data_IF_380558435233
#
_entry.id   IF_380558435233
#
_cell.length_a   1.000
_cell.length_b   1.000
_cell.length_c   1.000
_cell.angle_alpha   90.00
_cell.angle_beta   90.00
_cell.angle_gamma   90.00
#
_symmetry.space_group_name_H-M   'P 1'
#
loop_
_entity.id
_entity.type
_entity.pdbx_description
1 polymer ?
#
# COMPACT_ATOMS: atom_id res chain seq x y z
N UNK A 1 35.82 -37.75 5.67
CA UNK A 1 35.18 -36.28 4.71
C UNK A 1 33.94 -36.47 4.63
N UNK A 2 33.43 -35.30 5.43
CA UNK A 2 31.95 -35.38 5.33
C UNK A 2 31.55 -34.52 4.13
N UNK A 3 31.20 -34.91 2.74
CA UNK A 3 30.65 -33.87 1.71
C UNK A 3 29.42 -33.31 2.15
N UNK A 4 30.05 -31.69 2.48
CA UNK A 4 29.02 -30.49 2.70
C UNK A 4 28.05 -30.66 1.42
N UNK A 5 26.82 -30.64 1.68
CA UNK A 5 25.54 -30.60 0.32
C UNK A 5 25.63 -28.94 0.20
N UNK A 6 25.93 -28.78 -0.94
CA UNK A 6 25.47 -27.56 -1.30
C UNK A 6 24.48 -27.44 -1.71
N UNK A 7 23.58 -26.76 -0.68
CA UNK A 7 22.34 -25.76 -0.78
C UNK A 7 22.56 -25.40 -2.53
N UNK A 8 21.43 -25.71 -3.02
CA UNK A 8 21.14 -24.89 -4.52
C UNK A 8 20.12 -23.57 -4.09
N UNK A 9 20.71 -22.68 -4.34
CA UNK A 9 19.84 -21.28 -3.68
C UNK A 9 18.93 -20.86 -4.96
N UNK A 10 17.38 -21.50 -4.23
CA UNK A 10 16.17 -20.85 -5.24
C UNK A 10 16.31 -19.73 -5.64
N UNK A 11 15.75 -19.06 -6.98
CA UNK A 11 15.50 -18.04 -6.91
C UNK A 11 15.46 -17.15 -6.11
N UNK A 12 15.80 -16.00 -6.16
CA UNK A 12 15.09 -14.90 -4.96
C UNK A 12 14.04 -14.18 -5.46
N UNK A 13 13.19 -15.00 -6.44
CA UNK A 13 11.81 -14.54 -6.55
C UNK A 13 10.89 -15.38 -6.20
N UNK A 14 11.27 -16.62 -6.40
CA UNK A 14 10.22 -17.78 -5.97
C UNK A 14 10.88 -18.46 -4.60
N UNK A 15 12.05 -18.58 -3.86
CA UNK A 15 12.37 -18.76 -2.61
C UNK A 15 11.26 -18.92 -1.65
N UNK A 16 11.01 -19.97 -0.55
CA UNK A 16 9.86 -20.10 0.52
C UNK A 16 10.57 -18.72 1.35
N UNK A 17 9.91 -18.14 1.41
CA UNK A 17 10.09 -16.96 2.37
C UNK A 17 10.06 -15.43 1.59
N UNK A 18 10.07 -15.25 0.28
CA UNK A 18 9.64 -14.42 -0.72
C UNK A 18 8.50 -13.64 -0.20
N UNK A 19 8.64 -12.57 1.14
CA UNK A 19 7.27 -11.89 1.01
C UNK A 19 7.45 -10.92 0.23
N UNK A 20 5.88 -10.95 -0.77
CA UNK A 20 5.82 -10.27 -1.90
C UNK A 20 5.36 -8.97 -0.93
N UNK A 21 5.15 -7.90 -2.24
CA UNK A 21 5.41 -6.36 -1.82
C UNK A 21 4.64 -5.81 -1.00
N UNK A 22 3.85 -6.09 -0.63
CA UNK A 22 2.44 -5.94 0.34
C UNK A 22 2.58 -5.88 1.82
N UNK A 23 3.83 -6.30 2.05
CA UNK A 23 4.51 -7.38 3.40
C UNK A 23 6.06 -6.54 3.66
N UNK A 24 6.56 -6.55 2.85
CA UNK A 24 8.31 -5.90 3.20
C UNK A 24 8.81 -6.22 1.38
N UNK A 25 9.28 -5.20 0.54
CA UNK A 25 10.18 -5.61 -0.74
C UNK A 25 11.18 -6.25 0.06
N UNK A 26 12.32 -6.66 -1.15
CA UNK A 26 13.15 -7.07 -0.96
C UNK A 26 14.23 -6.04 -0.84
N UNK A 27 14.92 -6.26 0.59
CA UNK A 27 16.08 -5.04 1.16
C UNK A 27 17.26 -5.37 0.56
N UNK A 28 18.04 -4.06 0.08
CA UNK A 28 19.59 -4.45 -0.03
C UNK A 28 20.17 -5.74 0.44
N UNK A 29 20.05 -6.10 1.59
CA UNK A 29 20.53 -7.09 2.22
C UNK A 29 20.09 -8.72 1.83
N UNK A 30 18.78 -8.57 0.83
CA UNK A 30 18.49 -9.52 0.68
C UNK A 30 19.02 -10.13 -1.17
N UNK A 31 19.32 -9.04 -1.88
CA UNK A 31 20.70 -8.91 -2.92
C UNK A 31 22.02 -9.26 -2.74
N UNK A 32 22.07 -8.15 -1.47
CA UNK A 32 23.77 -8.15 -1.15
C UNK A 32 24.15 -8.41 0.29
N UNK A 33 24.06 -9.65 0.66
CA UNK A 33 24.20 -9.65 2.30
C UNK A 33 25.34 -8.96 3.21
N UNK A 34 26.50 -8.76 2.22
CA UNK A 34 27.90 -8.29 2.35
C UNK A 34 27.33 -6.39 2.33
N UNK A 35 26.48 -5.82 1.91
CA UNK A 35 26.61 -4.94 1.53
C UNK A 35 26.09 -3.81 3.18
N UNK A 36 26.04 -2.57 3.06
CA UNK A 36 25.55 -1.83 4.26
C UNK A 36 24.29 -1.85 4.72
N UNK A 37 24.11 -2.14 6.23
CA UNK A 37 22.93 -2.61 6.64
C UNK A 37 22.05 -1.04 6.47
N UNK A 38 21.44 -0.35 5.58
CA UNK A 38 20.36 0.96 5.45
C UNK A 38 19.32 0.70 6.57
N UNK A 39 18.83 -0.41 7.26
CA UNK A 39 17.18 -0.01 7.46
C UNK A 39 17.55 0.33 8.85
N UNK A 40 18.59 0.74 9.59
CA UNK A 40 18.69 1.73 10.71
C UNK A 40 17.90 3.50 10.36
N UNK A 41 17.73 3.50 8.97
CA UNK A 41 17.46 4.73 8.76
C UNK A 41 16.16 4.42 8.43
N UNK A 42 15.25 3.91 8.62
CA UNK A 42 14.13 3.56 8.24
C UNK A 42 13.74 2.64 9.78
N UNK A 43 14.09 3.17 10.82
CA UNK A 43 13.69 2.68 12.11
C UNK A 43 12.57 3.49 12.67
N UNK A 44 11.51 3.97 13.17
CA UNK A 44 10.53 4.68 13.14
C UNK A 44 10.51 3.60 15.07
N UNK A 45 10.40 5.36 15.82
CA UNK A 45 10.20 4.73 17.51
C UNK A 45 8.66 4.34 17.54
N UNK A 46 8.46 3.45 18.45
CA UNK A 46 6.95 3.21 19.00
C UNK A 46 6.21 4.42 19.26
N UNK A 47 6.60 5.32 19.69
CA UNK A 47 5.82 6.76 19.69
C UNK A 47 5.16 7.69 18.56
N UNK A 48 6.04 7.02 17.57
CA UNK A 48 5.48 7.47 15.91
C UNK A 48 4.33 6.76 15.49
N UNK A 49 4.05 5.49 15.86
CA UNK A 49 2.75 4.73 15.80
C UNK A 49 1.33 5.74 16.79
N UNK A 50 0.54 6.70 15.79
CA UNK A 50 -0.60 7.04 16.33
C UNK A 50 -1.72 5.84 17.26
N UNK A 51 -1.60 4.17 16.70
CA UNK A 51 -2.43 3.12 17.07
C UNK A 51 -1.84 2.50 18.29
N UNK A 52 -0.54 3.09 18.76
CA UNK A 52 0.29 2.52 19.79
C UNK A 52 0.39 0.92 19.57
N UNK A 53 1.57 0.42 20.09
CA UNK A 53 2.04 -0.84 20.31
C UNK A 53 1.07 -2.10 20.04
N UNK A 54 -0.06 -2.37 20.87
CA UNK A 54 -0.82 -3.52 20.85
C UNK A 54 -1.64 -3.34 19.68
N UNK A 55 -1.65 -2.15 18.32
CA UNK A 55 -2.44 -2.10 17.19
C UNK A 55 -1.61 -3.47 16.42
N UNK A 56 -2.69 -4.11 15.65
CA UNK A 56 -2.08 -4.62 14.64
C UNK A 56 -2.86 -4.96 13.62
N UNK A 57 -2.39 -4.48 12.38
CA UNK A 57 -3.60 -3.96 11.29
C UNK A 57 -3.53 -5.34 10.94
N UNK A 58 -2.86 -6.76 10.61
CA UNK A 58 -3.59 -7.67 9.68
C UNK A 58 -4.45 -8.28 10.70
N UNK A 59 -4.38 -8.34 11.86
CA UNK A 59 -5.15 -8.89 13.01
C UNK A 59 -7.11 -7.94 12.78
N UNK A 60 -6.39 -6.86 12.60
CA UNK A 60 -7.90 -5.89 12.24
C UNK A 60 -8.44 -6.25 11.22
N UNK A 61 -7.45 -6.35 9.77
CA UNK A 61 -8.19 -7.05 8.97
C UNK A 61 -9.00 -8.05 8.87
N UNK A 62 -8.40 -9.12 9.32
CA UNK A 62 -9.00 -10.66 9.30
C UNK A 62 -10.52 -10.33 9.92
N UNK A 63 -11.04 -8.99 10.25
CA UNK A 63 -11.95 -8.88 10.93
C UNK A 63 -13.21 -8.23 10.01
N UNK A 64 -12.73 -7.78 8.83
CA UNK A 64 -13.35 -7.09 7.96
C UNK A 64 -14.12 -7.83 7.09
N UNK A 65 -14.90 -7.51 6.76
CA UNK A 65 -16.61 -8.25 6.01
C UNK A 65 -16.09 -7.55 4.51
N UNK A 66 -14.92 -8.16 3.81
CA UNK A 66 -14.65 -7.76 2.44
C UNK A 66 -15.61 -7.53 1.13
N UNK A 67 -16.48 -9.04 1.45
CA UNK A 67 -17.65 -8.88 0.57
C UNK A 67 -18.57 -7.47 0.35
N UNK A 68 -18.84 -7.24 1.72
CA UNK A 68 -19.65 -5.59 2.15
C UNK A 68 -18.41 -4.92 1.80
N UNK A 69 -17.68 -4.62 2.12
CA UNK A 69 -16.41 -3.75 1.20
C UNK A 69 -16.77 -3.46 0.03
N UNK A 70 -16.16 -4.38 -0.63
CA UNK A 70 -16.31 -4.30 -2.20
C UNK A 70 -17.73 -3.89 -2.73
N UNK A 71 -18.91 -4.16 -1.88
CA UNK A 71 -20.40 -3.74 -2.39
C UNK A 71 -20.23 -2.46 -2.04
N UNK A 72 -20.13 -1.66 -1.05
CA UNK A 72 -20.21 -0.69 -0.65
C UNK A 72 -19.36 0.36 -1.85
N UNK A 73 -17.93 -0.10 -2.04
CA UNK A 73 -17.00 0.54 -2.91
C UNK A 73 -17.74 0.54 -4.65
N UNK A 74 -18.38 -0.23 -4.90
CA UNK A 74 -19.11 -0.29 -6.23
C UNK A 74 -20.34 0.67 -6.25
N UNK A 75 -21.37 0.35 -5.17
CA UNK A 75 -21.92 1.34 -5.00
C UNK A 75 -21.39 2.65 -5.13
N UNK A 76 -20.48 3.15 -4.40
CA UNK A 76 -20.37 4.42 -4.33
C UNK A 76 -19.59 4.93 -5.70
N UNK A 77 -18.94 3.50 -6.81
CA UNK A 77 -18.69 4.19 -8.02
C UNK A 77 -19.36 4.56 -9.12
N UNK A 78 -20.74 4.73 -8.25
CA UNK A 78 -21.86 5.02 -9.51
C UNK A 78 -22.97 5.90 -8.71
N UNK A 79 -22.69 6.48 -7.74
CA UNK A 79 -22.88 7.22 -6.79
C UNK A 79 -22.54 8.49 -7.35
N UNK A 80 -23.20 9.43 -8.24
CA UNK A 80 -22.96 10.72 -8.48
C UNK A 80 -23.07 11.57 -7.68
N UNK A 81 -22.06 12.35 -6.97
CA UNK A 81 -22.19 13.30 -5.84
C UNK A 81 -22.50 14.79 -6.76
N UNK A 82 -23.16 15.64 -5.82
CA UNK A 82 -23.28 17.75 -6.85
C UNK A 82 -22.34 18.43 -6.10
N UNK A 83 -21.07 17.85 -5.69
CA UNK A 83 -20.10 18.73 -5.64
C UNK A 83 -19.18 17.96 -6.27
N UNK A 84 -18.94 17.28 -6.69
CA UNK A 84 -17.85 16.19 -8.00
C UNK A 84 -18.75 15.29 -8.71
N UNK A 85 -19.75 16.30 -9.74
CA UNK A 85 -20.46 15.08 -11.05
C UNK A 85 -19.00 14.16 -11.22
N UNK A 86 -20.26 12.80 -11.25
CA UNK A 86 -18.64 11.39 -11.90
C UNK A 86 -19.30 11.94 -13.77
N UNK A 87 -17.62 11.92 -14.03
CA UNK A 87 -17.68 11.85 -15.38
C UNK A 87 -18.50 10.28 -16.47
N UNK A 88 -19.45 10.72 -17.44
CA UNK A 88 -20.11 9.54 -18.08
C UNK A 88 -20.78 8.88 -16.75
N UNK A 89 -21.38 9.55 -15.42
CA UNK A 89 -22.36 8.27 -14.53
C UNK A 89 -21.46 7.61 -13.96
N UNK A 90 -19.66 7.61 -13.60
CA UNK A 90 -19.29 6.77 -12.50
C UNK A 90 -17.82 7.35 -12.58
N UNK A 91 -17.57 6.93 -11.25
CA UNK A 91 -15.84 7.39 -10.79
C UNK A 91 -14.85 6.44 -11.31
N UNK A 92 -14.85 5.26 -11.76
CA UNK A 92 -13.98 4.31 -11.85
C UNK A 92 -12.50 5.07 -12.80
N UNK A 93 -12.73 5.40 -13.70
CA UNK A 93 -11.61 6.00 -14.21
C UNK A 93 -10.73 6.83 -13.19
N UNK A 94 -11.62 7.70 -12.27
CA UNK A 94 -10.75 8.36 -11.33
C UNK A 94 -10.23 7.91 -10.35
N UNK A 95 -10.60 6.80 -10.03
CA UNK A 95 -10.20 5.74 -8.52
C UNK A 95 -9.30 4.71 -9.35
N UNK A 96 -9.21 4.80 -10.36
CA UNK A 96 -8.16 3.37 -10.84
C UNK A 96 -6.57 4.29 -11.53
N UNK A 97 -6.64 5.63 -11.62
CA UNK A 97 -6.20 6.66 -11.40
C UNK A 97 -5.27 7.01 -10.56
N UNK A 98 -6.14 6.90 -9.45
CA UNK A 98 -5.65 7.67 -8.01
C UNK A 98 -4.99 5.89 -7.63
N UNK A 99 -5.57 4.66 -7.65
CA UNK A 99 -4.66 3.82 -7.01
C UNK A 99 -3.38 3.25 -7.75
N UNK A 100 -3.32 3.38 -9.43
CA UNK A 100 -2.36 3.16 -10.17
C UNK A 100 -0.85 4.82 -9.59
N UNK A 101 -1.54 5.46 -9.17
CA UNK A 101 -0.39 6.50 -8.96
C UNK A 101 -0.11 6.67 -7.46
N UNK A 102 -1.10 5.68 -6.55
CA UNK A 102 -0.77 5.17 -5.27
C UNK A 102 0.31 4.11 -5.15
N UNK A 103 0.35 3.03 -6.11
CA UNK A 103 1.25 2.31 -6.19
C UNK A 103 2.24 2.21 -7.02
N UNK A 104 1.76 3.12 -7.95
CA UNK A 104 3.20 3.51 -9.05
C UNK A 104 4.62 4.34 -8.45
N UNK A 105 4.65 4.47 -7.23
CA UNK A 105 5.18 5.02 -6.44
C UNK A 105 6.31 3.94 -5.87
N UNK A 106 5.85 2.77 -6.24
CA UNK A 106 6.91 1.67 -5.54
C UNK A 106 7.99 1.02 -6.61
N UNK A 107 9.49 0.91 -5.94
CA UNK A 107 10.83 0.43 -6.66
C UNK A 107 10.83 -1.21 -6.09
N UNK A 108 10.71 -2.01 -7.29
CA UNK A 108 11.39 -3.58 -6.97
C UNK A 108 12.70 -3.44 -6.26
N UNK A 109 13.53 -2.70 -6.59
CA UNK A 109 15.19 -2.99 -6.50
C UNK A 109 15.31 -2.71 -4.95
N UNK A 110 14.27 -1.82 -4.11
CA UNK A 110 14.57 -1.92 -2.69
C UNK A 110 13.09 -2.15 -2.03
N UNK A 111 12.31 -1.85 -2.63
CA UNK A 111 10.57 -2.27 -1.91
C UNK A 111 10.38 -1.05 -1.37
N UNK A 112 10.87 0.39 -1.49
CA UNK A 112 10.27 1.69 -1.03
C UNK A 112 9.14 1.71 -2.16
N UNK A 113 8.54 2.68 -1.44
CA UNK A 113 6.98 3.23 -1.94
C UNK A 113 6.15 2.85 -2.27
N UNK A 114 4.94 2.98 -2.92
CA UNK A 114 3.81 1.98 -3.04
C UNK A 114 2.78 2.61 -2.08
N UNK A 115 1.51 1.55 -2.07
CA UNK A 115 0.11 2.20 -1.64
C UNK A 115 0.53 2.12 -0.02
N UNK A 116 1.44 1.66 0.68
CA UNK A 116 2.00 1.46 1.87
C UNK A 116 2.21 2.62 2.82
N UNK A 117 2.54 3.98 2.24
CA UNK A 117 3.56 5.27 2.39
C UNK A 117 2.20 6.07 2.72
N UNK A 118 1.18 5.98 2.25
CA UNK A 118 0.12 7.25 1.88
C UNK A 118 0.84 8.64 1.09
N UNK A 119 1.98 8.39 0.63
CA UNK A 119 2.42 9.79 0.58
C UNK A 119 2.03 11.13 -0.98
N UNK A 120 0.99 9.86 -1.36
CA UNK A 120 0.50 10.78 -2.90
C UNK A 120 -0.19 11.56 -2.27
N UNK A 121 -0.60 12.33 -0.98
CA UNK A 121 -1.07 13.61 -0.45
C UNK A 121 -0.08 14.81 -0.53
N UNK A 122 0.58 14.18 -0.41
CA UNK A 122 2.45 15.51 -0.20
C UNK A 122 2.89 15.55 -1.09
N UNK A 123 3.59 16.88 -1.04
CA UNK A 123 4.82 16.99 -1.79
C UNK A 123 6.10 16.08 -1.92
N UNK A 124 6.29 16.50 -3.22
CA UNK A 124 6.32 16.70 -4.43
C UNK A 124 4.74 15.93 -5.39
N UNK A 125 4.28 14.86 -4.72
CA UNK A 125 3.54 13.57 -5.63
C UNK A 125 2.54 14.11 -5.88
N UNK A 126 1.55 14.99 -4.64
CA UNK A 126 0.38 16.02 -5.02
C UNK A 126 0.62 16.76 -6.01
N UNK A 127 1.45 17.56 -6.72
CA UNK A 127 1.56 18.03 -7.61
C UNK A 127 1.80 17.77 -8.69
N UNK A 128 1.73 16.22 -9.24
CA UNK A 128 2.28 16.02 -9.98
C UNK A 128 0.78 15.90 -11.34
N UNK A 129 0.96 16.10 -12.69
CA UNK A 129 -0.14 16.09 -13.60
C UNK A 129 -1.13 15.36 -13.48
N UNK A 130 -0.78 13.89 -13.43
CA UNK A 130 -1.62 12.41 -13.56
C UNK A 130 -2.65 12.48 -12.19
N UNK A 131 -1.99 13.75 -10.52
CA UNK A 131 -2.57 13.91 -9.68
C UNK A 131 -3.66 14.60 -9.61
N UNK A 132 -4.15 15.57 -10.19
CA UNK A 132 -4.93 16.34 -10.53
C UNK A 132 -6.03 15.96 -9.46
N UNK A 133 -6.86 16.72 -8.89
CA UNK A 133 -8.09 16.81 -8.09
C UNK A 133 -8.49 15.46 -7.37
N UNK A 134 -6.90 14.52 -6.96
CA UNK A 134 -7.24 13.31 -6.07
C UNK A 134 -7.32 13.15 -4.91
N UNK A 135 -7.57 14.35 -4.68
CA UNK A 135 -8.30 14.60 -3.20
C UNK A 135 -9.17 15.17 -3.02
N UNK A 136 -10.30 15.48 -4.17
CA UNK A 136 -12.04 14.86 -4.26
C UNK A 136 -12.18 13.29 -4.26
N UNK A 137 -11.00 12.58 -4.90
CA UNK A 137 -10.92 10.78 -5.07
C UNK A 137 -11.27 10.75 -3.32
N UNK A 138 -10.15 10.88 -3.06
CA UNK A 138 -9.99 11.07 -1.43
C UNK A 138 -11.26 10.89 -0.59
N UNK A 139 -11.86 12.52 -0.51
CA UNK A 139 -13.13 12.87 -0.38
C UNK A 139 -14.32 11.66 -0.24
N UNK A 140 -13.97 11.80 -1.62
CA UNK A 140 -15.06 10.21 -2.26
C UNK A 140 -15.08 9.28 -1.34
N UNK A 141 -13.98 8.81 -1.11
CA UNK A 141 -13.66 7.12 -0.57
C UNK A 141 -14.07 7.59 1.23
N UNK A 142 -14.13 9.06 1.33
CA UNK A 142 -14.03 8.73 3.24
C UNK A 142 -15.17 8.88 3.94
N UNK A 143 -16.29 8.26 3.30
CA UNK A 143 -17.96 7.69 4.12
C UNK A 143 -17.32 6.29 4.61
N UNK A 144 -16.85 5.24 3.26
CA UNK A 144 -16.39 3.90 3.35
C UNK A 144 -14.95 3.99 4.80
N UNK A 145 -14.10 5.00 4.65
CA UNK A 145 -12.89 5.11 5.42
C UNK A 145 -13.58 5.12 7.07
N UNK A 146 -14.45 5.74 7.14
CA UNK A 146 -15.05 5.76 8.39
C UNK A 146 -16.11 4.71 8.76
N UNK A 147 -16.30 4.24 7.94
CA UNK A 147 -17.29 2.91 8.06
C UNK A 147 -16.61 1.62 8.38
N UNK A 148 -15.77 1.65 7.83
CA UNK A 148 -15.13 0.56 8.06
C UNK A 148 -13.48 0.91 8.71
N UNK A 149 -13.10 1.70 9.56
CA UNK A 149 -12.51 2.99 10.59
C UNK A 149 -10.79 2.12 10.39
N UNK A 150 -10.24 1.63 11.77
CA UNK A 150 -8.73 0.73 11.34
C UNK A 150 -8.52 -0.26 10.43
N UNK A 151 -9.69 -0.95 10.06
CA UNK A 151 -9.53 -2.05 9.46
C UNK A 151 -9.43 -1.97 8.16
N UNK A 152 -9.29 -0.83 7.42
CA UNK A 152 -8.93 -0.25 5.83
C UNK A 152 -7.95 0.61 6.33
N UNK A 153 -6.95 0.97 6.05
CA UNK A 153 -5.92 1.85 5.36
C UNK A 153 -5.93 2.94 4.58
#
# INVERSE_FOLDING_TARGET
MAVEKMQTGGCPVTGAGAKHAAGGGQRNKDWWPEMLNLSVLRQHSAEANPMGSAYNYAEEFKTLDFKALKKDLNDLMTDSQDWWPADYGNYIGFFVRMAWLSAGTYRTYDGRGGANSGSQRFAPLNSWPDNGNLDKARRLLWPIKQKYGIKIS
#
